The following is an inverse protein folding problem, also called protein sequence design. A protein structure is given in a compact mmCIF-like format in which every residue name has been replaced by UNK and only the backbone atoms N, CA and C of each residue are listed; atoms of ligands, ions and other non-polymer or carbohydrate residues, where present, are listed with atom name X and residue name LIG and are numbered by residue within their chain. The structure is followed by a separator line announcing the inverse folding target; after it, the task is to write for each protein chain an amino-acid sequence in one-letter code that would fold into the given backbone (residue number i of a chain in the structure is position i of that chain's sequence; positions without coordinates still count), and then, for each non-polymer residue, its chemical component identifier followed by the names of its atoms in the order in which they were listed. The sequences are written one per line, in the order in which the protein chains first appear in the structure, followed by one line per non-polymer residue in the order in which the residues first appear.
data_IF_940345252326
#
_entry.id   IF_940345252326
#
_cell.length_a   1.000
_cell.length_b   1.000
_cell.length_c   1.000
_cell.angle_alpha   90.00
_cell.angle_beta   90.00
_cell.angle_gamma   90.00
#
_symmetry.space_group_name_H-M   'P 1'
#
loop_
_entity.id
_entity.type
_entity.pdbx_description
1 polymer ?
#
# COMPACT_ATOMS: atom_id res chain seq x y z
N UNK A 1 -19.78 -26.20 51.64
CA UNK A 1 -20.35 -26.70 50.43
C UNK A 1 -19.39 -25.72 49.42
N UNK A 2 -18.59 -26.91 48.54
CA UNK A 2 -18.43 -27.22 47.45
C UNK A 2 -19.05 -26.63 46.47
N UNK A 3 -18.62 -26.01 45.40
CA UNK A 3 -19.31 -26.06 43.98
C UNK A 3 -20.17 -24.85 43.09
N UNK A 4 -19.49 -24.15 42.32
CA UNK A 4 -19.65 -23.87 41.29
C UNK A 4 -18.29 -23.71 40.46
N UNK A 5 -17.53 -24.03 39.77
CA UNK A 5 -16.67 -23.34 38.28
C UNK A 5 -17.44 -23.28 37.45
N UNK A 6 -17.46 -22.17 36.88
CA UNK A 6 -17.45 -22.07 35.60
C UNK A 6 -16.78 -20.83 34.95
N UNK A 7 -15.91 -21.36 34.37
CA UNK A 7 -15.12 -21.05 32.97
C UNK A 7 -15.81 -19.71 32.49
N UNK A 8 -15.68 -18.82 32.54
CA UNK A 8 -15.37 -17.59 31.56
C UNK A 8 -13.87 -16.96 30.58
N UNK A 9 -13.80 -17.82 29.67
CA UNK A 9 -12.75 -17.85 28.47
C UNK A 9 -13.53 -16.87 27.62
N UNK A 10 -13.25 -15.61 27.68
CA UNK A 10 -13.70 -14.88 26.95
C UNK A 10 -12.52 -13.98 26.32
N UNK A 11 -11.95 -13.96 24.80
CA UNK A 11 -11.43 -13.31 23.98
C UNK A 11 -10.08 -13.23 24.35
N UNK A 12 -9.33 -14.54 24.02
CA UNK A 12 -8.23 -14.84 23.43
C UNK A 12 -8.55 -14.11 21.57
N UNK A 13 -8.63 -13.11 21.29
CA UNK A 13 -9.15 -12.38 19.55
C UNK A 13 -8.60 -11.37 19.59
N UNK A 14 -7.37 -10.84 20.61
CA UNK A 14 -6.42 -9.89 20.27
C UNK A 14 -5.07 -10.17 19.41
N UNK A 15 -4.88 -11.17 18.54
CA UNK A 15 -3.49 -11.79 18.09
C UNK A 15 -3.82 -11.51 16.74
N UNK A 16 -4.98 -11.57 16.21
CA UNK A 16 -5.35 -11.57 15.00
C UNK A 16 -5.62 -10.47 13.82
N UNK A 17 -5.41 -9.21 15.02
CA UNK A 17 -5.36 -7.80 13.59
C UNK A 17 -4.44 -7.02 13.37
N UNK A 18 -2.96 -7.63 13.80
CA UNK A 18 -1.86 -7.04 13.83
C UNK A 18 -1.21 -7.22 11.94
N UNK A 19 -1.89 -7.70 10.77
CA UNK A 19 -1.89 -7.82 9.27
C UNK A 19 -1.99 -6.55 8.41
N UNK A 20 -2.16 -5.29 9.26
CA UNK A 20 -2.35 -4.69 8.06
C UNK A 20 -1.92 -3.09 8.47
N UNK A 21 -0.43 -3.05 9.23
CA UNK A 21 -0.11 -1.63 9.79
C UNK A 21 1.12 -2.26 8.94
N UNK A 22 1.89 -0.90 7.99
CA UNK A 22 3.28 -1.00 7.81
C UNK A 22 4.34 -0.83 8.92
N UNK A 23 4.83 -1.77 9.18
CA UNK A 23 6.13 -1.92 10.24
C UNK A 23 6.81 -0.69 10.30
N UNK A 24 6.95 0.51 11.16
CA UNK A 24 7.56 1.92 11.14
C UNK A 24 8.90 1.50 10.69
N UNK A 25 9.31 2.49 9.63
CA UNK A 25 11.07 2.17 9.09
C UNK A 25 11.67 2.48 10.44
N UNK A 26 13.11 1.49 10.42
CA UNK A 26 13.86 1.09 11.73
C UNK A 26 14.67 2.66 12.00
N UNK A 27 14.13 3.35 12.89
CA UNK A 27 15.28 4.49 13.62
C UNK A 27 16.81 4.27 13.02
N UNK A 28 17.41 5.17 12.40
CA UNK A 28 18.43 4.82 12.30
C UNK A 28 19.79 5.45 14.01
N UNK A 29 20.23 4.12 14.01
CA UNK A 29 21.03 3.83 15.26
C UNK A 29 22.09 5.51 15.42
N UNK A 30 22.18 6.10 16.61
CA UNK A 30 23.22 7.13 16.26
C UNK A 30 24.25 5.73 16.32
N UNK A 31 25.50 6.39 15.39
CA UNK A 31 26.87 5.57 15.58
C UNK A 31 27.73 5.75 16.81
N UNK A 32 27.44 4.96 17.70
CA UNK A 32 28.42 4.81 18.44
C UNK A 32 30.17 4.79 18.24
N UNK A 33 31.14 5.26 18.44
CA UNK A 33 32.45 5.51 18.14
C UNK A 33 32.79 4.42 18.38
N UNK A 34 33.89 3.52 17.47
CA UNK A 34 35.48 3.04 17.00
C UNK A 34 35.55 1.77 18.09
N UNK A 35 35.13 0.59 17.90
CA UNK A 35 36.36 -0.15 17.22
C UNK A 35 36.28 -1.66 15.87
N UNK A 36 36.96 -1.88 15.44
CA UNK A 36 36.84 -2.63 14.08
C UNK A 36 37.79 -3.64 14.73
N UNK A 37 37.13 -4.87 14.71
CA UNK A 37 38.38 -6.26 14.97
C UNK A 37 38.47 -7.20 13.60
N UNK A 38 39.55 -7.03 12.81
CA UNK A 38 39.44 -7.28 11.16
C UNK A 38 39.29 -8.96 11.08
N UNK A 39 38.82 -8.62 9.83
CA UNK A 39 38.62 -10.14 9.27
C UNK A 39 38.60 -9.86 8.14
N UNK A 40 40.12 -9.83 7.34
CA UNK A 40 40.20 -9.76 6.37
C UNK A 40 39.39 -10.86 5.31
N UNK A 41 38.93 -10.54 3.88
CA UNK A 41 38.75 -11.00 2.46
C UNK A 41 38.40 -10.01 1.52
N UNK A 42 39.06 -9.90 0.44
CA UNK A 42 39.52 -8.45 -0.27
C UNK A 42 38.44 -8.03 -1.26
N UNK A 43 38.80 -6.80 -1.38
CA UNK A 43 38.03 -5.86 -2.29
C UNK A 43 37.46 -6.51 -3.53
N UNK A 44 36.20 -5.59 -4.42
CA UNK A 44 35.76 -5.32 -5.39
C UNK A 44 35.16 -4.18 -5.28
N UNK A 45 36.07 -3.46 -6.11
CA UNK A 45 36.00 -1.43 -6.06
C UNK A 45 34.75 -1.67 -7.25
N UNK A 46 33.40 -0.56 -6.43
CA UNK A 46 32.45 -0.04 -7.45
C UNK A 46 32.93 1.25 -7.13
N UNK A 47 33.14 1.90 -8.03
CA UNK A 47 33.09 3.42 -8.07
C UNK A 47 31.69 4.22 -7.64
N UNK A 48 32.04 5.23 -6.91
CA UNK A 48 30.84 6.10 -6.78
C UNK A 48 30.35 6.76 -7.89
N UNK A 49 29.15 6.68 -8.54
CA UNK A 49 28.62 8.20 -9.38
C UNK A 49 28.74 8.88 -8.34
N UNK A 50 28.73 10.59 -8.93
CA UNK A 50 29.01 11.79 -8.65
C UNK A 50 27.42 12.38 -8.90
N UNK A 51 26.82 13.41 -8.06
CA UNK A 51 25.36 13.91 -8.67
C UNK A 51 25.55 14.76 -9.69
N UNK A 52 24.79 14.57 -10.71
CA UNK A 52 24.73 15.71 -11.47
C UNK A 52 23.11 16.37 -11.62
N UNK A 53 23.47 17.60 -11.29
CA UNK A 53 22.04 18.55 -10.84
C UNK A 53 21.77 18.78 -13.05
N UNK A 54 20.81 19.44 -12.72
CA UNK A 54 20.49 19.52 -14.71
C UNK A 54 21.02 20.66 -15.32
N UNK A 55 20.85 20.08 -16.68
CA UNK A 55 20.76 21.14 -17.83
C UNK A 55 19.86 20.73 -18.78
N UNK A 56 18.69 21.82 -18.79
CA UNK A 56 17.43 21.81 -20.07
C UNK A 56 18.43 21.13 -21.20
N UNK A 57 17.03 20.85 -21.68
CA UNK A 57 17.04 20.58 -23.21
C UNK A 57 17.03 21.73 -23.96
N UNK A 58 18.22 22.13 -24.91
CA UNK A 58 18.39 22.92 -25.85
C UNK A 58 19.40 22.74 -27.28
N UNK A 59 19.35 22.42 -28.24
CA UNK A 59 20.17 22.27 -29.23
C UNK A 59 20.79 21.06 -29.12
N UNK A 60 20.01 20.07 -29.81
CA UNK A 60 20.16 18.47 -30.47
C UNK A 60 20.26 18.22 -31.78
N UNK A 61 20.54 19.47 -32.60
CA UNK A 61 20.67 19.31 -33.62
C UNK A 61 21.71 19.77 -34.63
N UNK A 62 22.74 20.21 -33.74
CA UNK A 62 24.20 20.86 -34.85
C UNK A 62 25.37 20.08 -34.51
N UNK A 63 25.37 19.05 -33.98
CA UNK A 63 26.97 18.10 -33.51
C UNK A 63 26.35 16.55 -33.68
N UNK A 64 26.02 16.39 -34.85
CA UNK A 64 26.18 14.17 -35.64
C UNK A 64 27.84 14.89 -36.16
N UNK A 65 28.89 14.04 -34.74
CA UNK A 65 30.12 13.97 -35.03
C UNK A 65 29.71 12.31 -35.87
N UNK A 66 30.33 11.84 -37.06
CA UNK A 66 30.04 10.47 -37.54
C UNK A 66 30.76 9.51 -36.47
N UNK A 67 29.62 8.64 -36.03
CA UNK A 67 30.21 7.51 -35.18
C UNK A 67 31.01 6.93 -36.01
N UNK A 68 32.30 5.97 -35.03
CA UNK A 68 33.29 5.70 -35.55
C UNK A 68 32.74 3.55 -35.84
N UNK A 69 32.90 3.38 -37.21
CA UNK A 69 32.22 1.89 -37.15
C UNK A 69 33.05 1.16 -36.47
N UNK A 70 31.11 0.68 -35.69
CA UNK A 70 31.64 -0.82 -34.70
C UNK A 70 32.08 -1.99 -35.55
N UNK A 71 33.44 -2.06 -34.44
CA UNK A 71 33.45 -3.67 -35.05
C UNK A 71 32.30 -4.54 -35.09
N UNK A 72 32.49 -5.36 -36.34
CA UNK A 72 31.05 -6.55 -36.14
C UNK A 72 31.39 -7.52 -35.10
N UNK A 73 30.66 -7.14 -34.01
CA UNK A 73 30.36 -8.19 -33.15
C UNK A 73 29.03 -8.58 -33.64
N UNK A 74 29.37 -9.58 -34.13
CA UNK A 74 27.66 -10.68 -34.77
C UNK A 74 27.22 -10.66 -32.82
N UNK A 75 26.37 -10.09 -32.35
CA UNK A 75 25.36 -10.07 -31.87
C UNK A 75 24.75 -11.24 -32.25
N UNK A 76 24.21 -12.40 -31.19
CA UNK A 76 23.25 -13.16 -32.00
C UNK A 76 22.39 -12.59 -31.66
N UNK A 77 21.19 -12.81 -32.97
CA UNK A 77 20.29 -11.94 -33.14
C UNK A 77 19.29 -12.57 -31.81
N UNK A 78 18.54 -11.40 -31.17
CA UNK A 78 17.48 -11.96 -30.38
C UNK A 78 16.24 -11.74 -31.13
N UNK A 79 16.37 -13.69 -31.02
CA UNK A 79 15.35 -14.61 -32.06
C UNK A 79 13.81 -14.18 -31.25
N UNK A 80 13.34 -13.60 -32.27
CA UNK A 80 11.44 -13.12 -32.41
C UNK A 80 10.87 -14.60 -32.13
N UNK A 81 11.48 -15.38 -30.99
CA UNK A 81 10.41 -16.47 -30.52
C UNK A 81 9.53 -16.12 -28.97
N UNK A 82 8.08 -16.15 -29.08
CA UNK A 82 7.61 -15.87 -27.76
C UNK A 82 8.30 -17.15 -27.20
N UNK A 83 8.55 -16.88 -24.98
CA UNK A 83 8.91 -17.90 -24.85
C UNK A 83 8.53 -19.08 -24.80
N UNK A 84 9.11 -20.09 -25.72
CA UNK A 84 8.32 -21.65 -25.63
C UNK A 84 8.19 -22.13 -24.27
N UNK A 85 6.88 -22.69 -23.94
CA UNK A 85 6.32 -22.84 -22.93
C UNK A 85 5.67 -24.44 -23.15
N UNK A 86 6.34 -24.65 -22.35
CA UNK A 86 5.81 -26.33 -22.67
C UNK A 86 3.93 -26.77 -22.82
N UNK A 87 3.78 -27.70 -23.53
CA UNK A 87 2.28 -27.84 -23.96
C UNK A 87 1.84 -28.30 -22.97
N UNK A 88 2.26 -29.13 -21.99
CA UNK A 88 1.66 -29.87 -20.35
C UNK A 88 1.22 -28.38 -19.83
N UNK A 89 2.66 -27.54 -19.07
CA UNK A 89 2.64 -26.13 -18.55
C UNK A 89 1.21 -25.28 -18.95
N UNK A 90 1.11 -24.86 -20.45
CA UNK A 90 -0.27 -24.37 -20.50
C UNK A 90 -1.56 -24.86 -20.54
N UNK A 91 -1.53 -25.40 -20.66
CA UNK A 91 -2.86 -26.46 -20.54
C UNK A 91 -3.00 -26.53 -19.17
N UNK A 92 -1.92 -26.65 -18.21
CA UNK A 92 -2.13 -26.91 -16.71
C UNK A 92 -2.94 -25.59 -16.47
N UNK A 93 -2.09 -24.77 -16.56
CA UNK A 93 -2.31 -23.31 -16.38
C UNK A 93 -3.74 -22.50 -17.14
N UNK A 94 -4.26 -23.17 -18.31
CA UNK A 94 -5.37 -22.71 -18.77
C UNK A 94 -6.51 -23.43 -17.73
N UNK A 95 -5.98 -24.76 -17.43
CA UNK A 95 -7.15 -25.60 -16.29
C UNK A 95 -7.25 -24.62 -14.80
N UNK A 96 -6.32 -24.11 -14.39
CA UNK A 96 -6.17 -23.38 -13.50
C UNK A 96 -6.84 -22.19 -13.19
N UNK A 97 -6.77 -21.34 -14.56
CA UNK A 97 -7.83 -20.02 -14.35
C UNK A 97 -9.19 -20.40 -14.79
N UNK A 98 -9.51 -21.86 -15.09
CA UNK A 98 -10.97 -21.51 -15.13
C UNK A 98 -11.21 -22.47 -14.30
N UNK A 99 -10.63 -23.53 -13.01
CA UNK A 99 -11.51 -24.38 -12.29
C UNK A 99 -10.56 -24.06 -10.78
N UNK A 100 -9.50 -23.12 -10.91
CA UNK A 100 -8.81 -22.65 -9.52
C UNK A 100 -7.75 -23.80 -9.70
N UNK A 101 -6.29 -23.66 -8.74
CA UNK A 101 -5.55 -24.49 -8.80
C UNK A 101 -5.99 -25.11 -6.84
N UNK A 102 -6.11 -26.74 -7.07
CA UNK A 102 -6.75 -27.48 -5.66
C UNK A 102 -5.47 -27.24 -4.84
N UNK A 103 -4.01 -26.91 -5.03
CA UNK A 103 -3.06 -26.20 -3.94
C UNK A 103 -3.28 -25.34 -3.33
N UNK A 104 -4.16 -23.84 -3.87
CA UNK A 104 -4.74 -23.32 -3.18
C UNK A 104 -5.65 -23.30 -2.22
N UNK A 105 -5.32 -22.30 -1.27
CA UNK A 105 -6.72 -22.78 -0.02
C UNK A 105 -7.53 -21.98 -0.64
N UNK A 106 -9.03 -22.15 -0.28
CA UNK A 106 -9.85 -21.37 -0.55
C UNK A 106 -10.01 -19.81 -0.17
N UNK A 107 -10.05 -19.07 -1.31
CA UNK A 107 -10.44 -17.62 -1.23
C UNK A 107 -11.68 -17.58 0.05
N UNK A 108 -11.59 -16.10 0.62
CA UNK A 108 -12.52 -15.99 1.40
C UNK A 108 -13.43 -14.73 0.39
N UNK A 109 -14.79 -15.11 0.09
CA UNK A 109 -15.41 -14.37 -0.97
C UNK A 109 -15.66 -12.68 -0.85
N UNK A 110 -15.29 -11.75 -1.99
CA UNK A 110 -15.56 -10.41 -1.75
C UNK A 110 -16.45 -10.05 -1.08
N UNK A 111 -16.46 -9.29 -0.15
CA UNK A 111 -17.31 -9.00 0.82
C UNK A 111 -18.16 -7.48 -0.32
N UNK A 112 -17.37 -6.89 -0.57
CA UNK A 112 -18.17 -6.26 -1.89
C UNK A 112 -17.11 -6.30 -2.92
N UNK A 113 -17.48 -6.64 -4.23
CA UNK A 113 -16.54 -6.42 -5.11
C UNK A 113 -17.15 -4.86 -6.03
N UNK A 114 -15.67 -4.60 -6.37
CA UNK A 114 -16.17 -2.98 -7.25
C UNK A 114 -17.04 -3.41 -8.24
N UNK A 115 -17.61 -2.62 -9.02
CA UNK A 115 -18.43 -2.59 -10.10
C UNK A 115 -17.60 -2.24 -11.14
N UNK A 116 -17.90 -3.05 -12.34
CA UNK A 116 -16.62 -2.65 -13.06
C UNK A 116 -17.33 -1.49 -14.08
N UNK A 117 -16.13 -0.71 -14.34
CA UNK A 117 -16.45 0.69 -15.32
C UNK A 117 -17.47 0.13 -16.11
N UNK A 118 -18.37 1.31 -16.58
CA UNK A 118 -19.27 1.19 -17.60
C UNK A 118 -18.37 1.40 -18.73
N UNK A 119 -19.01 0.11 -20.06
CA UNK A 119 -18.23 0.32 -21.09
C UNK A 119 -17.82 1.83 -21.98
N UNK A 120 -19.08 2.75 -21.85
CA UNK A 120 -19.04 3.81 -22.44
C UNK A 120 -17.93 4.61 -21.44
N UNK A 121 -17.55 4.69 -20.33
CA UNK A 121 -16.32 5.34 -20.07
C UNK A 121 -15.28 4.54 -20.42
N UNK A 122 -14.72 3.49 -20.51
CA UNK A 122 -13.71 2.76 -21.31
C UNK A 122 -13.19 2.92 -22.78
N UNK A 123 -14.45 3.44 -23.66
CA UNK A 123 -14.03 3.80 -25.04
C UNK A 123 -13.35 4.94 -25.03
N UNK A 124 -13.42 5.83 -23.85
CA UNK A 124 -12.32 7.63 -24.23
C UNK A 124 -11.71 7.73 -22.71
N UNK A 125 -10.44 7.96 -22.81
CA UNK A 125 -9.61 8.76 -21.90
C UNK A 125 -9.93 9.06 -20.97
N UNK A 126 -10.34 10.54 -21.40
CA UNK A 126 -11.21 12.16 -20.44
C UNK A 126 -12.09 10.90 -19.85
N UNK A 127 -12.77 10.50 -20.23
CA UNK A 127 -13.96 9.78 -18.90
C UNK A 127 -13.22 8.89 -18.09
N UNK A 128 -12.76 7.82 -18.72
CA UNK A 128 -11.95 6.55 -17.86
C UNK A 128 -11.26 7.57 -16.83
N UNK A 129 -10.19 9.13 -17.25
CA UNK A 129 -9.57 9.50 -15.79
C UNK A 129 -10.81 9.91 -14.92
N UNK A 130 -11.91 10.57 -15.28
CA UNK A 130 -13.05 11.33 -14.35
C UNK A 130 -13.63 10.23 -13.42
N UNK A 131 -13.88 9.20 -14.27
CA UNK A 131 -14.21 7.87 -13.47
C UNK A 131 -13.06 7.14 -12.29
N UNK A 132 -12.12 7.28 -12.22
CA UNK A 132 -11.29 7.01 -11.71
C UNK A 132 -10.87 7.90 -10.75
N UNK A 133 -10.83 8.99 -10.83
CA UNK A 133 -10.95 10.28 -9.87
C UNK A 133 -12.00 10.11 -8.62
N UNK A 134 -13.34 9.99 -9.09
CA UNK A 134 -14.34 9.38 -8.47
C UNK A 134 -14.41 8.52 -7.26
N UNK A 135 -13.76 7.40 -7.99
CA UNK A 135 -13.48 6.22 -7.20
C UNK A 135 -12.14 5.99 -6.09
N UNK A 136 -11.29 7.07 -6.39
CA UNK A 136 -10.27 7.34 -5.55
C UNK A 136 -11.32 8.18 -4.34
N UNK A 137 -12.25 9.30 -4.45
CA UNK A 137 -12.57 10.10 -3.87
C UNK A 137 -13.57 9.30 -3.05
N UNK A 138 -14.41 8.06 -3.60
CA UNK A 138 -15.23 7.32 -2.68
C UNK A 138 -14.58 6.19 -1.83
N UNK A 139 -12.74 6.11 -1.70
CA UNK A 139 -11.95 5.43 -0.97
C UNK A 139 -11.66 6.16 -0.03
N UNK A 140 -11.15 7.28 -0.46
CA UNK A 140 -11.23 8.76 0.86
C UNK A 140 -12.24 8.94 1.95
N UNK A 141 -13.36 8.80 1.63
CA UNK A 141 -14.49 9.42 2.02
C UNK A 141 -15.06 7.65 2.88
N UNK A 142 -15.07 6.80 2.18
CA UNK A 142 -14.45 5.37 2.88
C UNK A 142 -14.22 5.07 4.48
N UNK A 143 -12.49 6.16 4.24
CA UNK A 143 -11.62 5.87 5.16
C UNK A 143 -12.10 6.64 6.37
N UNK A 144 -12.38 8.23 5.98
CA UNK A 144 -13.16 9.22 6.37
C UNK A 144 -14.10 8.50 7.79
N UNK A 145 -15.61 7.64 6.52
CA UNK A 145 -16.20 6.99 7.77
C UNK A 145 -15.88 6.24 8.69
N UNK A 146 -15.40 4.89 8.41
CA UNK A 146 -14.60 3.68 9.18
C UNK A 146 -13.41 4.41 10.23
N UNK A 147 -12.70 5.45 9.31
CA UNK A 147 -11.63 6.19 11.04
C UNK A 147 -12.91 6.20 12.49
N UNK A 148 -13.79 7.04 12.03
CA UNK A 148 -14.64 7.78 12.61
C UNK A 148 -15.07 6.63 13.50
N UNK A 149 -15.82 5.90 13.57
CA UNK A 149 -15.85 4.39 14.19
C UNK A 149 -14.82 4.00 14.73
N UNK A 150 -13.58 3.72 14.46
CA UNK A 150 -12.62 3.35 14.95
C UNK A 150 -12.35 4.55 15.77
N UNK A 151 -11.85 5.35 16.16
CA UNK A 151 -11.76 6.08 16.84
C UNK A 151 -12.61 6.04 18.18
N UNK A 152 -13.85 6.02 18.34
CA UNK A 152 -14.89 6.06 19.10
C UNK A 152 -14.54 4.53 19.96
N UNK A 153 -14.22 4.01 18.95
CA UNK A 153 -13.34 2.35 20.03
C UNK A 153 -12.44 2.71 20.76
N UNK A 154 -11.42 3.07 19.80
CA UNK A 154 -10.17 3.38 20.63
C UNK A 154 -10.59 3.84 22.05
N UNK A 155 -11.01 4.95 21.51
CA UNK A 155 -11.16 5.64 22.95
C UNK A 155 -11.88 5.12 24.51
N UNK A 156 -12.90 4.00 23.46
CA UNK A 156 -13.69 3.37 24.81
C UNK A 156 -12.62 1.97 25.31
N UNK A 157 -11.63 1.76 24.90
CA UNK A 157 -10.94 0.58 24.66
C UNK A 157 -9.75 0.95 25.85
N UNK A 158 -9.41 2.37 25.23
CA UNK A 158 -7.98 3.44 26.23
C UNK A 158 -8.58 2.95 27.65
N UNK A 159 -9.96 3.96 27.90
CA UNK A 159 -10.67 4.26 28.50
C UNK A 159 -10.81 2.91 29.47
N UNK A 160 -11.21 1.78 29.21
CA UNK A 160 -11.23 0.83 29.48
C UNK A 160 -10.06 0.01 30.24
N UNK A 161 -9.38 0.53 29.54
CA UNK A 161 -7.98 -0.38 29.85
C UNK A 161 -6.90 0.76 31.48
N UNK A 162 -7.65 1.80 30.84
CA UNK A 162 -7.08 2.62 32.40
C UNK A 162 -8.00 1.92 33.84
N UNK A 163 -8.62 1.54 33.56
CA UNK A 163 -9.85 1.55 34.64
C UNK A 163 -9.36 -0.29 35.34
N UNK A 164 -9.00 -1.08 33.97
CA UNK A 164 -8.51 -2.40 34.30
C UNK A 164 -7.02 -2.26 34.53
N UNK A 165 -6.22 -1.40 34.81
CA UNK A 165 -4.82 -1.26 35.58
C UNK A 165 -3.93 -1.89 34.20
N UNK A 166 -4.31 -1.90 33.00
CA UNK A 166 -3.12 -2.16 31.89
C UNK A 166 -1.88 -1.80 32.29
N UNK A 167 -0.76 -2.19 31.38
CA UNK A 167 0.15 -1.83 31.89
C UNK A 167 0.20 -0.35 30.87
N UNK A 168 1.65 0.61 31.25
CA UNK A 168 1.19 1.81 30.93
C UNK A 168 2.03 1.98 29.37
N UNK A 169 2.42 0.58 29.09
CA UNK A 169 3.27 0.84 27.41
C UNK A 169 2.01 0.26 26.65
N UNK A 170 1.16 -0.52 27.18
CA UNK A 170 0.04 -1.02 26.24
C UNK A 170 -1.10 0.29 25.92
N UNK A 171 -1.12 1.52 27.03
CA UNK A 171 -1.90 2.47 27.19
C UNK A 171 -1.12 3.24 26.13
N UNK A 172 -0.01 3.79 26.44
CA UNK A 172 0.79 4.29 25.46
C UNK A 172 0.83 4.31 24.02
N UNK A 173 0.66 2.74 23.76
CA UNK A 173 0.37 2.47 22.73
C UNK A 173 -0.74 2.36 21.41
N UNK A 174 -1.67 2.28 22.54
CA UNK A 174 -3.21 2.62 22.26
C UNK A 174 -3.25 4.26 22.16
N UNK A 175 -2.68 5.23 22.73
CA UNK A 175 -3.20 6.75 22.79
C UNK A 175 -2.47 7.06 21.41
N UNK A 176 -0.93 6.94 20.79
CA UNK A 176 -0.48 7.23 19.88
C UNK A 176 -1.69 6.56 18.80
N UNK A 177 -1.88 5.20 18.76
CA UNK A 177 -2.75 4.93 17.69
C UNK A 177 -3.56 5.85 17.50
N UNK A 178 -4.88 6.08 18.54
CA UNK A 178 -5.66 7.13 18.41
C UNK A 178 -5.59 8.63 17.92
N UNK A 179 -4.15 9.35 18.59
CA UNK A 179 -3.46 10.43 17.99
C UNK A 179 -3.47 10.14 16.69
N UNK A 180 -2.61 9.47 16.14
CA UNK A 180 -2.38 9.00 14.74
C UNK A 180 -3.43 9.17 13.68
N UNK A 181 -4.44 8.27 14.25
CA UNK A 181 -5.79 8.43 13.23
C UNK A 181 -6.71 9.44 13.08
N UNK A 182 -6.62 10.50 14.26
CA UNK A 182 -6.88 11.94 14.52
C UNK A 182 -6.56 12.52 13.89
N UNK A 183 -5.06 12.47 13.31
CA UNK A 183 -4.13 13.31 12.62
C UNK A 183 -4.41 12.88 11.07
N UNK A 184 -4.39 11.69 10.79
CA UNK A 184 -4.58 11.40 8.71
C UNK A 184 -5.92 11.43 9.04
N UNK A 185 -7.20 11.52 10.04
CA UNK A 185 -8.01 12.30 9.65
C UNK A 185 -8.80 13.67 9.07
N UNK A 186 -7.67 14.26 10.32
CA UNK A 186 -7.26 15.71 9.96
C UNK A 186 -6.88 16.20 8.81
N UNK A 187 -5.60 15.87 8.31
CA UNK A 187 -5.01 15.91 6.93
C UNK A 187 -5.87 15.61 6.08
N UNK A 188 -6.43 14.41 5.98
CA UNK A 188 -7.44 14.26 4.58
C UNK A 188 -8.40 15.10 4.94
N UNK A 189 -9.42 15.35 5.85
CA UNK A 189 -10.30 16.39 5.43
C UNK A 189 -9.67 18.16 5.40
N UNK A 190 -8.23 18.21 5.40
CA UNK A 190 -7.84 19.70 4.99
C UNK A 190 -7.49 19.58 3.64
N UNK A 191 -6.89 18.30 3.22
CA UNK A 191 -6.70 18.09 1.87
C UNK A 191 -7.45 17.97 0.97
N UNK A 192 -9.11 17.43 1.30
CA UNK A 192 -10.11 17.19 0.38
C UNK A 192 -11.02 17.82 1.50
N UNK A 193 -11.93 19.08 1.85
CA UNK A 193 -12.70 19.26 2.10
C UNK A 193 -13.92 19.42 1.69
N UNK A 194 -14.30 18.81 0.09
CA UNK A 194 -15.34 18.30 -0.36
C UNK A 194 -15.52 16.67 0.20
N UNK A 195 -14.80 15.81 1.02
CA UNK A 195 -15.12 15.02 1.76
C UNK A 195 -15.78 14.96 2.71
N UNK A 196 -15.94 16.21 3.84
CA UNK A 196 -15.82 16.47 4.90
C UNK A 196 -17.26 17.96 4.90
N UNK A 197 -17.44 18.17 3.77
CA UNK A 197 -18.50 19.41 3.73
C UNK A 197 -20.01 19.23 3.66
N UNK A 198 -21.02 18.73 4.20
CA UNK A 198 -22.20 18.82 3.78
C UNK A 198 -22.36 19.01 2.40
N UNK A 199 -23.01 18.49 1.53
CA UNK A 199 -23.61 18.42 0.05
C UNK A 199 -24.13 20.32 -0.25
N UNK A 200 -23.61 20.87 -1.46
CA UNK A 200 -24.08 21.98 -1.12
C UNK A 200 -25.80 21.87 -1.19
N UNK A 201 -26.29 22.55 0.10
CA UNK A 201 -27.69 22.77 -0.47
C UNK A 201 -27.84 22.96 -1.67
N UNK A 202 -29.59 22.24 -2.33
CA UNK A 202 -29.85 22.42 -3.77
C UNK A 202 -30.70 24.04 -3.21
N UNK A 203 -30.55 25.05 -4.45
CA UNK A 203 -30.90 25.67 -4.52
C UNK A 203 -32.97 26.08 -4.22
N UNK A 204 -33.15 26.33 -2.96
CA UNK A 204 -34.68 26.63 -3.13
C UNK A 204 -34.90 27.76 -4.37
N UNK A 205 -35.94 26.84 -5.06
CA UNK A 205 -35.90 27.97 -6.21
C UNK A 205 -36.30 27.52 -7.11
N UNK A 206 -37.70 26.89 -7.01
CA UNK A 206 -38.30 26.43 -8.67
C UNK A 206 -39.92 26.34 -8.03
N UNK A 207 -39.57 28.01 -7.56
CA UNK A 207 -41.59 28.40 -7.35
C UNK A 207 -42.15 28.35 -8.92
#
# INVERSE_FOLDING_TARGET
MRGVILTALVLATLAGGAGWWPAPPPEARPLADGRVDAVDTPASAAPARPPVAGVIAEDAAARREPAPPAPAETAPPLAGGAPRVAPAAAASLARARRDGDPRTPPLAPAREARAAPPPEVLEDPVRYRRYEQGERMAVYASFLAASQRKIRELETLVARGEREGLPAEQLAEGRRKLEGLKARRRELGERYPELTAPPPEAPDGAG
#
